data_IF_369927707149
#
_entry.id   IF_369927707149
#
_cell.length_a   1.000
_cell.length_b   1.000
_cell.length_c   1.000
_cell.angle_alpha   90.00
_cell.angle_beta   90.00
_cell.angle_gamma   90.00
#
_symmetry.space_group_name_H-M   'P 1'
#
loop_
_entity.id
_entity.type
_entity.pdbx_description
1 polymer ?
#
# COMPACT_ATOMS: atom_id res chain seq x y z
N UNK A 1 -35.20 1.45 -5.11
CA UNK A 1 -33.78 0.52 -5.87
C UNK A 1 -32.86 0.99 -4.37
N UNK A 2 -33.02 -0.30 -3.25
CA UNK A 2 -32.47 0.23 -2.00
C UNK A 2 -31.70 -0.81 -2.10
N UNK A 3 -30.05 -0.66 -2.66
CA UNK A 3 -28.77 -1.49 -2.14
C UNK A 3 -28.63 -2.14 -1.05
N UNK A 4 -29.11 -3.57 -0.98
CA UNK A 4 -28.47 -4.44 0.44
C UNK A 4 -27.35 -3.94 0.79
N UNK A 5 -27.02 -3.73 1.68
CA UNK A 5 -25.23 -3.41 2.06
C UNK A 5 -25.51 -4.68 2.59
N UNK A 6 -23.83 -5.56 1.78
CA UNK A 6 -23.48 -6.41 2.42
C UNK A 6 -23.05 -6.19 3.92
N UNK A 7 -23.27 -6.70 5.11
CA UNK A 7 -23.39 -6.59 6.03
C UNK A 7 -22.43 -7.91 6.44
N UNK A 8 -20.95 -8.31 6.01
CA UNK A 8 -20.24 -9.47 6.73
C UNK A 8 -20.32 -9.59 8.04
N UNK A 9 -20.78 -10.40 8.91
CA UNK A 9 -21.13 -10.96 10.47
C UNK A 9 -19.41 -10.25 11.08
N UNK A 10 -19.40 -10.24 12.57
CA UNK A 10 -18.52 -9.35 13.29
C UNK A 10 -17.40 -10.44 13.17
N UNK A 11 -17.00 -11.31 12.15
CA UNK A 11 -15.46 -12.37 12.50
C UNK A 11 -15.00 -12.32 10.49
N UNK A 12 -15.18 -11.59 10.42
CA UNK A 12 -14.22 -11.14 8.75
C UNK A 12 -12.58 -11.35 9.39
N UNK A 13 -11.58 -12.28 8.83
CA UNK A 13 -10.30 -12.13 9.16
C UNK A 13 -9.65 -11.10 9.20
N UNK A 14 -8.80 -10.58 10.19
CA UNK A 14 -8.32 -9.29 10.24
C UNK A 14 -7.50 -9.09 8.75
N UNK A 15 -7.49 -7.70 7.90
CA UNK A 15 -6.65 -7.59 6.72
C UNK A 15 -5.62 -6.74 6.95
N UNK A 16 -4.87 -7.25 6.63
CA UNK A 16 -3.55 -5.79 6.20
C UNK A 16 -3.22 -4.71 5.63
N UNK A 17 -2.93 -3.30 6.19
CA UNK A 17 -2.89 -2.50 5.98
C UNK A 17 -1.74 -1.98 4.15
N UNK A 18 -2.52 -1.99 2.98
CA UNK A 18 -1.06 -1.67 2.00
C UNK A 18 -0.16 -0.61 2.68
N UNK A 19 -0.69 0.49 3.44
CA UNK A 19 0.10 1.12 3.96
C UNK A 19 1.43 0.77 4.73
N UNK A 20 0.68 0.75 6.10
CA UNK A 20 1.54 0.60 7.25
C UNK A 20 1.87 -0.85 7.61
N UNK A 21 1.25 -1.75 6.70
CA UNK A 21 0.99 -3.55 7.09
C UNK A 21 0.35 -3.44 8.66
N UNK A 22 -0.35 -2.93 9.26
CA UNK A 22 -0.99 -3.27 10.38
C UNK A 22 -2.84 -3.86 9.92
N UNK A 23 -2.84 -5.16 10.90
CA UNK A 23 -4.01 -5.77 11.23
C UNK A 23 -5.09 -4.50 10.86
N UNK A 24 -6.25 -4.97 10.43
CA UNK A 24 -7.80 -3.86 10.63
C UNK A 24 -8.78 -4.84 10.78
N UNK A 25 -10.09 -4.49 10.66
CA UNK A 25 -11.25 -5.02 10.61
C UNK A 25 -11.94 -4.29 9.19
N UNK A 26 -12.02 -5.21 8.12
CA UNK A 26 -12.70 -4.71 6.91
C UNK A 26 -13.91 -4.00 7.40
N UNK A 27 -14.60 -2.94 7.64
CA UNK A 27 -15.71 -2.50 7.28
C UNK A 27 -16.62 -2.59 5.64
N UNK A 28 -15.71 -2.58 4.60
CA UNK A 28 -16.53 -2.40 3.51
C UNK A 28 -15.43 -3.63 2.39
N UNK A 29 -16.16 -3.83 1.32
CA UNK A 29 -15.20 -4.89 0.46
C UNK A 29 -14.06 -4.56 -0.02
N UNK A 30 -13.89 -3.12 -0.31
CA UNK A 30 -12.98 -2.54 -1.12
C UNK A 30 -12.12 -2.02 -0.73
N UNK A 31 -12.35 -1.80 1.11
CA UNK A 31 -11.48 -1.39 1.78
C UNK A 31 -10.25 -1.73 1.72
N UNK A 32 -8.93 -1.40 1.79
CA UNK A 32 -7.25 -1.80 1.34
C UNK A 32 -6.74 -1.08 2.18
N UNK A 33 -7.27 0.03 3.40
CA UNK A 33 -5.99 0.81 4.21
C UNK A 33 -7.13 0.73 5.97
N UNK A 34 -6.43 0.80 7.06
CA UNK A 34 -6.99 0.86 8.28
C UNK A 34 -7.44 2.13 8.44
N UNK A 35 -6.81 3.26 7.66
CA UNK A 35 -7.20 4.60 8.07
C UNK A 35 -7.18 5.78 7.17
N UNK A 36 -8.20 7.02 7.11
CA UNK A 36 -7.55 8.12 5.48
C UNK A 36 -6.46 8.54 5.82
N UNK A 37 -6.14 8.69 6.89
CA UNK A 37 -4.15 9.02 6.71
C UNK A 37 -3.32 8.17 5.62
N UNK A 38 -3.61 6.75 6.29
CA UNK A 38 -2.74 5.47 5.16
C UNK A 38 -3.17 5.75 3.81
N UNK A 39 -4.34 6.00 3.40
CA UNK A 39 -4.94 6.45 2.33
C UNK A 39 -3.84 7.42 1.37
N UNK A 40 -3.97 8.68 2.10
CA UNK A 40 -3.71 10.04 2.03
C UNK A 40 -2.26 9.55 1.54
N UNK A 41 -1.41 9.10 2.49
CA UNK A 41 -0.08 9.19 2.54
C UNK A 41 0.48 7.76 1.27
N UNK A 42 -0.33 6.74 1.09
CA UNK A 42 -0.38 5.59 0.17
C UNK A 42 -0.45 6.98 -1.08
N UNK A 43 -1.07 7.41 -1.44
CA UNK A 43 -1.33 8.34 -2.87
C UNK A 43 -0.89 9.58 -2.90
N UNK A 44 -0.05 10.50 -2.04
CA UNK A 44 0.68 10.55 -2.51
C UNK A 44 1.87 10.28 -3.07
N UNK A 45 2.46 9.58 -2.39
CA UNK A 45 3.63 8.81 -2.30
C UNK A 45 3.75 8.34 -4.45
N UNK A 46 2.27 7.85 -4.49
CA UNK A 46 2.30 6.78 -5.70
C UNK A 46 2.02 8.59 -7.18
N UNK A 47 1.68 9.43 -6.25
CA UNK A 47 1.44 10.84 -7.36
C UNK A 47 3.16 11.50 -7.41
N UNK A 48 3.79 11.65 -6.31
CA UNK A 48 5.65 11.73 -6.25
C UNK A 48 6.04 10.82 -7.26
N UNK A 49 5.79 9.62 -7.30
CA UNK A 49 6.65 8.79 -7.93
C UNK A 49 5.91 8.37 -9.85
N UNK A 50 4.58 8.97 -9.56
CA UNK A 50 3.88 8.65 -10.52
C UNK A 50 4.83 9.45 -12.37
N UNK A 51 5.45 10.34 -11.87
CA UNK A 51 6.22 11.05 -13.01
C UNK A 51 7.18 10.42 -13.30
N UNK A 52 7.82 9.98 -12.66
CA UNK A 52 9.34 8.95 -12.96
C UNK A 52 8.72 7.58 -13.85
N UNK A 53 8.03 7.40 -13.16
CA UNK A 53 7.20 5.94 -13.97
C UNK A 53 6.36 6.82 -15.71
N UNK A 54 5.87 7.55 -15.57
CA UNK A 54 5.88 8.21 -16.71
C UNK A 54 6.46 8.38 -17.77
N UNK A 55 7.59 8.93 -17.61
CA UNK A 55 8.48 9.38 -18.19
C UNK A 55 9.39 8.39 -18.35
N UNK A 56 9.57 7.27 -18.02
CA UNK A 56 9.99 6.23 -18.23
C UNK A 56 8.88 5.30 -19.36
N UNK A 57 7.83 5.26 -19.03
CA UNK A 57 7.02 4.36 -19.87
C UNK A 57 6.67 5.40 -21.39
N UNK A 58 6.53 6.56 -21.76
CA UNK A 58 6.97 7.53 -22.57
C UNK A 58 8.13 7.79 -23.47
N UNK A 59 9.41 7.58 -22.89
CA UNK A 59 9.94 7.31 -23.47
C UNK A 59 10.39 5.84 -24.22
N UNK A 60 10.15 4.73 -23.17
CA UNK A 60 9.82 3.65 -24.24
C UNK A 60 8.77 3.73 -25.33
N UNK A 61 7.92 4.01 -24.94
CA UNK A 61 6.51 4.26 -26.46
C UNK A 61 7.40 5.03 -27.55
N UNK A 62 8.04 6.41 -27.19
CA UNK A 62 8.22 7.14 -27.92
C UNK A 62 9.47 6.79 -29.01
N UNK A 63 10.39 6.11 -28.04
CA UNK A 63 11.58 5.67 -28.62
C UNK A 63 12.25 4.41 -29.18
N UNK A 64 10.80 3.35 -28.73
CA UNK A 64 10.95 2.03 -28.47
C UNK A 64 12.50 1.24 -28.18
N UNK A 65 13.08 1.75 -27.10
CA UNK A 65 14.53 1.36 -26.69
C UNK A 65 14.28 0.30 -25.84
N UNK A 66 14.70 -0.90 -26.73
CA UNK A 66 14.47 -2.16 -25.70
C UNK A 66 15.05 -1.84 -24.53
N UNK A 67 15.89 -1.00 -24.04
CA UNK A 67 16.52 -0.57 -22.69
C UNK A 67 15.52 -0.10 -21.47
N UNK A 68 14.75 0.88 -22.32
CA UNK A 68 13.90 2.05 -21.75
C UNK A 68 12.67 1.11 -20.75
N UNK A 69 12.42 -0.10 -21.54
CA UNK A 69 11.76 -0.81 -20.83
C UNK A 69 12.46 -1.54 -19.41
N UNK A 70 13.80 -1.84 -19.77
CA UNK A 70 14.51 -2.28 -18.80
C UNK A 70 14.22 -1.50 -17.47
N UNK A 71 14.90 -0.28 -18.32
CA UNK A 71 14.76 0.76 -16.93
C UNK A 71 13.32 1.24 -16.18
N UNK A 72 12.05 1.08 -16.69
CA UNK A 72 10.97 1.16 -16.16
C UNK A 72 10.70 -0.10 -15.11
N UNK A 73 11.26 -1.78 -15.75
CA UNK A 73 10.87 -2.87 -14.75
C UNK A 73 12.18 -2.49 -13.44
N UNK A 74 13.25 -1.78 -13.24
CA UNK A 74 14.06 -1.70 -12.68
C UNK A 74 13.13 -0.54 -12.05
N UNK A 75 12.96 0.30 -12.34
CA UNK A 75 11.96 1.31 -11.38
C UNK A 75 10.96 1.05 -10.29
N UNK A 76 10.04 0.25 -11.05
CA UNK A 76 9.16 -0.36 -10.81
C UNK A 76 9.03 -1.68 -9.25
N UNK A 77 10.51 -2.48 -9.77
CA UNK A 77 11.18 -3.43 -8.58
C UNK A 77 11.60 -2.24 -7.30
N UNK A 78 12.15 -1.76 -7.99
CA UNK A 78 13.16 -0.76 -6.83
C UNK A 78 11.48 -0.74 -5.71
N UNK A 79 10.51 0.23 -6.46
CA UNK A 79 9.43 1.04 -5.82
C UNK A 79 8.55 -0.42 -4.72
N UNK A 80 8.66 -1.10 -5.71
CA UNK A 80 7.54 -2.58 -4.83
C UNK A 80 8.62 -2.83 -3.73
N UNK A 81 10.07 -2.91 -3.44
CA UNK A 81 10.85 -3.27 -2.56
C UNK A 81 10.92 -2.26 -1.20
N UNK A 82 11.18 -1.02 -1.32
CA UNK A 82 10.83 0.22 -0.90
C UNK A 82 9.45 0.09 -0.35
N UNK A 83 8.53 -0.66 -0.75
CA UNK A 83 7.36 -0.26 -0.53
C UNK A 83 6.93 -1.71 0.66
N UNK A 84 7.69 -2.83 0.44
CA UNK A 84 7.86 -3.98 1.55
C UNK A 84 8.57 -3.17 2.62
N UNK A 85 9.63 -2.80 2.53
CA UNK A 85 10.88 -2.39 3.52
C UNK A 85 10.29 -1.60 4.53
N UNK A 86 9.41 -0.71 3.98
CA UNK A 86 8.19 0.47 4.67
C UNK A 86 7.26 -0.19 5.27
N UNK A 87 6.26 -1.36 5.26
CA UNK A 87 5.42 -1.96 5.42
C UNK A 87 6.07 -2.58 6.75
N UNK A 88 6.88 -3.45 6.67
CA UNK A 88 7.57 -4.22 7.30
C UNK A 88 8.01 -3.33 8.37
N UNK A 89 9.00 -2.38 8.28
CA UNK A 89 9.09 -1.62 9.74
C UNK A 89 8.17 -0.86 10.70
N UNK A 90 6.69 -0.40 9.76
CA UNK A 90 5.64 0.42 10.34
C UNK A 90 4.81 -0.70 11.15
N UNK A 91 4.93 -2.38 10.26
CA UNK A 91 4.20 -3.11 11.21
C UNK A 91 5.19 -3.51 12.31
N UNK A 92 6.37 -3.96 12.57
CA UNK A 92 7.34 -4.13 13.34
C UNK A 92 7.28 -2.79 14.53
N UNK A 93 7.02 -1.40 14.36
CA UNK A 93 6.61 -0.38 15.29
C UNK A 93 5.49 -0.64 15.79
N UNK A 94 4.86 -1.10 14.95
CA UNK A 94 3.12 -0.97 15.38
C UNK A 94 3.57 -2.30 16.68
N UNK A 95 4.01 -3.60 16.56
CA UNK A 95 3.91 -4.79 17.01
C UNK A 95 4.74 -4.15 18.28
N UNK A 96 5.89 -3.91 18.56
CA UNK A 96 6.23 -3.26 19.43
C UNK A 96 5.45 -2.41 20.39
N UNK A 97 4.77 -1.37 20.32
CA UNK A 97 4.11 -0.33 20.96
C UNK A 97 2.67 -1.16 21.19
N UNK A 98 2.47 -2.34 20.46
CA UNK A 98 1.51 -3.53 21.30
C UNK A 98 1.95 -4.23 22.41
N UNK A 99 3.01 -4.66 22.31
CA UNK A 99 3.78 -5.64 23.26
C UNK A 99 4.20 -4.34 24.75
N UNK A 100 4.40 -3.40 24.18
CA UNK A 100 4.80 -1.86 25.25
C UNK A 100 3.41 -2.03 26.07
N UNK A 101 2.77 -1.67 25.30
CA UNK A 101 1.07 -1.70 26.11
C UNK A 101 0.59 -3.06 26.84
N UNK A 102 0.73 -4.18 26.44
CA UNK A 102 0.53 -5.59 26.89
C UNK A 102 1.42 -5.54 28.41
N UNK A 103 2.64 -5.39 28.72
CA UNK A 103 3.74 -5.22 29.49
C UNK A 103 3.44 -4.36 30.82
N UNK A 104 2.58 -3.09 30.82
CA UNK A 104 2.34 -2.41 31.28
C UNK A 104 1.14 -2.11 32.09
N UNK A 105 0.44 -3.39 31.51
CA UNK A 105 -1.00 -3.65 32.51
C UNK A 105 -0.50 -4.56 33.55
#
# INVERSE_FOLDING_TARGET
MTQRGHNRGPEAPPAECLECGGDYTRVRHDQNFCSDFCRKSWNARRKERGLAIFDAAYDWIANRRGSALTMLSRLLRQMAREDRERRAANKAAADRVKAAKLAGD
#
